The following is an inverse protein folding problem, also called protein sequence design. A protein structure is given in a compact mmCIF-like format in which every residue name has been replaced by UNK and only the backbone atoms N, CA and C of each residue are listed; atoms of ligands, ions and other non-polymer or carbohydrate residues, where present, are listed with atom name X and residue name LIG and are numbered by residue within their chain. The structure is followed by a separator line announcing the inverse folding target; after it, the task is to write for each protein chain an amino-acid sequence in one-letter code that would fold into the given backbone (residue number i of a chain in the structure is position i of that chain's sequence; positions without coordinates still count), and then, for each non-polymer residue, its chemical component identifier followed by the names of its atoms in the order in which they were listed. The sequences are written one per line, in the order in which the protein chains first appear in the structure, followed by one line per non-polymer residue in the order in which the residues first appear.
data_IF_066429403902
#
_entry.id   IF_066429403902
#
_cell.length_a   1.000
_cell.length_b   1.000
_cell.length_c   1.000
_cell.angle_alpha   90.00
_cell.angle_beta   90.00
_cell.angle_gamma   90.00
#
_symmetry.space_group_name_H-M   'P 1'
#
loop_
_entity.id
_entity.type
_entity.pdbx_description
1 polymer ?
#
# COMPACT_ATOMS: atom_id res chain seq x y z
N UNK A 1 17.99 -8.01 7.68
CA UNK A 1 17.08 -7.48 6.93
C UNK A 1 18.04 -6.53 5.87
N UNK A 2 17.86 -6.64 4.47
CA UNK A 2 18.53 -5.94 3.63
C UNK A 2 18.83 -4.69 3.47
N UNK A 3 20.11 -4.25 3.28
CA UNK A 3 20.64 -2.58 3.53
C UNK A 3 19.62 -1.88 2.54
N UNK A 4 18.65 -2.42 1.42
CA UNK A 4 18.22 -1.56 0.16
C UNK A 4 16.52 -1.26 1.45
N UNK A 5 16.30 -1.30 2.18
CA UNK A 5 14.65 -1.23 3.21
C UNK A 5 14.91 0.13 4.19
N UNK A 6 16.49 1.05 4.02
CA UNK A 6 16.49 1.69 5.03
C UNK A 6 16.94 2.77 3.48
N UNK A 7 15.71 3.85 3.53
CA UNK A 7 15.61 4.77 3.44
C UNK A 7 15.24 5.60 4.44
N UNK A 8 14.83 6.19 4.82
CA UNK A 8 14.83 7.01 6.41
C UNK A 8 13.38 7.80 5.76
N UNK A 9 12.57 7.17 6.08
CA UNK A 9 10.87 7.86 4.92
C UNK A 9 10.57 8.16 6.60
N UNK A 10 10.44 9.72 6.24
CA UNK A 10 10.21 10.98 6.77
C UNK A 10 8.46 10.80 6.33
N UNK A 11 7.52 9.86 7.81
CA UNK A 11 6.20 9.54 7.43
C UNK A 11 5.27 11.18 7.85
N UNK A 12 5.25 11.93 7.02
CA UNK A 12 4.21 12.66 8.07
C UNK A 12 2.84 11.86 8.21
N UNK A 13 2.65 12.46 9.93
CA UNK A 13 2.05 12.21 10.23
C UNK A 13 1.10 13.23 11.22
N UNK A 14 0.05 13.14 11.20
CA UNK A 14 -0.57 13.97 11.92
C UNK A 14 -1.70 13.28 12.99
N UNK A 15 -1.52 13.53 13.95
CA UNK A 15 -2.55 13.36 15.66
C UNK A 15 -4.08 13.82 15.99
N UNK A 16 -5.07 13.50 15.92
CA UNK A 16 -6.03 14.46 15.85
C UNK A 16 -6.16 14.11 17.73
N UNK A 17 -6.81 15.02 18.73
CA UNK A 17 -7.39 14.98 19.74
C UNK A 17 -7.95 13.70 20.59
N UNK A 18 -8.85 13.17 19.53
CA UNK A 18 -9.46 11.95 19.52
C UNK A 18 -8.66 10.36 19.50
N UNK A 19 -7.03 10.79 19.40
CA UNK A 19 -6.31 9.49 18.78
C UNK A 19 -6.44 8.94 17.96
N UNK A 20 -6.45 9.47 16.75
CA UNK A 20 -6.68 9.11 15.37
C UNK A 20 -5.79 9.83 14.97
N UNK A 21 -5.07 8.17 14.38
CA UNK A 21 -3.32 9.47 13.20
C UNK A 21 -3.53 8.96 11.85
N UNK A 22 -3.39 9.79 11.22
CA UNK A 22 -3.34 9.84 9.79
C UNK A 22 -1.58 9.83 9.07
N UNK A 23 -1.39 8.94 8.71
CA UNK A 23 0.00 9.24 7.60
C UNK A 23 -0.42 9.43 6.31
N UNK A 24 0.39 10.07 5.77
CA UNK A 24 0.74 10.50 4.06
C UNK A 24 2.44 10.28 4.12
N UNK A 25 2.12 9.43 2.43
CA UNK A 25 3.55 9.25 2.33
C UNK A 25 4.03 9.12 0.95
N UNK A 26 4.67 9.71 0.46
CA UNK A 26 4.80 10.03 -1.37
C UNK A 26 5.51 8.29 -1.38
N UNK A 27 5.44 7.69 -1.83
CA UNK A 27 5.86 6.47 -2.30
C UNK A 27 6.23 6.28 -4.08
N UNK A 28 6.96 5.64 -4.67
CA UNK A 28 7.74 5.26 -6.36
C UNK A 28 7.53 3.33 -5.80
N UNK A 29 6.33 2.91 -6.38
CA UNK A 29 6.39 1.55 -6.24
C UNK A 29 6.46 0.67 -7.75
N UNK A 30 7.58 -0.11 -7.89
CA UNK A 30 7.87 -0.56 -9.04
C UNK A 30 7.30 -2.52 -8.94
N UNK A 31 5.89 -2.81 -9.20
CA UNK A 31 4.95 -3.90 -8.51
C UNK A 31 5.46 -4.74 -10.17
N UNK A 32 5.94 -6.21 -9.79
CA UNK A 32 5.98 -7.05 -11.24
C UNK A 32 4.63 -7.52 -11.01
N UNK A 33 4.14 -8.08 -12.60
CA UNK A 33 3.53 -8.17 -12.75
C UNK A 33 3.17 -9.61 -14.04
N UNK A 34 3.00 -10.29 -13.68
CA UNK A 34 2.90 -11.28 -14.91
C UNK A 34 1.57 -11.42 -15.78
N UNK A 35 2.24 -11.43 -17.26
CA UNK A 35 1.53 -10.93 -18.76
C UNK A 35 1.29 -12.19 -19.36
N UNK A 36 0.48 -11.94 -20.10
CA UNK A 36 -0.56 -13.16 -21.50
C UNK A 36 -0.46 -12.54 -22.67
N UNK A 37 0.24 -12.65 -23.44
CA UNK A 37 0.85 -12.41 -24.52
C UNK A 37 -0.01 -12.92 -25.83
N UNK A 38 -0.60 -14.34 -25.54
CA UNK A 38 -1.72 -14.58 -26.39
C UNK A 38 -2.33 -14.19 -27.67
N UNK A 39 -2.56 -13.08 -26.74
CA UNK A 39 -3.26 -12.26 -28.33
C UNK A 39 -2.74 -10.85 -28.71
N UNK A 40 -1.66 -10.76 -27.79
CA UNK A 40 -0.47 -9.71 -28.60
C UNK A 40 -0.66 -9.25 -30.07
N UNK A 41 -0.91 -7.63 -30.18
CA UNK A 41 -0.96 -6.56 -29.41
C UNK A 41 -2.32 -6.12 -28.66
N UNK A 42 -3.33 -6.96 -28.93
CA UNK A 42 -4.80 -6.26 -28.49
C UNK A 42 -4.96 -7.45 -27.46
N UNK A 43 -4.39 -7.80 -26.62
CA UNK A 43 -4.22 -8.25 -25.30
C UNK A 43 -4.71 -7.63 -24.15
N UNK A 44 -5.12 -7.84 -23.51
CA UNK A 44 -6.07 -6.57 -22.30
C UNK A 44 -4.94 -7.89 -20.79
N UNK A 45 -4.18 -6.76 -20.07
CA UNK A 45 -3.77 -7.43 -18.96
C UNK A 45 -4.01 -7.02 -17.64
N UNK A 46 -4.25 -8.11 -16.92
CA UNK A 46 -4.95 -8.43 -15.69
C UNK A 46 -3.74 -8.34 -14.57
N UNK A 47 -3.17 -7.03 -13.72
CA UNK A 47 -2.03 -7.01 -12.82
C UNK A 47 -2.84 -6.72 -11.66
N UNK A 48 -2.56 -7.52 -10.61
CA UNK A 48 -2.44 -7.12 -9.32
C UNK A 48 -1.60 -7.13 -8.35
N UNK A 49 -1.78 -6.33 -7.25
CA UNK A 49 -0.80 -6.33 -5.89
C UNK A 49 -1.58 -6.43 -4.88
N UNK A 50 -0.37 -6.88 -3.94
CA UNK A 50 -0.66 -6.84 -2.43
C UNK A 50 0.12 -6.08 -1.74
N UNK A 51 -0.56 -5.20 -0.51
CA UNK A 51 -0.47 -4.57 0.42
C UNK A 51 -0.42 -5.31 1.62
N UNK A 52 0.57 -5.73 2.25
CA UNK A 52 0.78 -6.53 3.52
C UNK A 52 1.65 -5.85 4.27
N UNK A 53 1.53 -6.45 5.78
CA UNK A 53 2.53 -6.21 6.66
C UNK A 53 3.45 -6.98 7.17
N UNK A 54 4.52 -6.79 6.58
CA UNK A 54 5.78 -7.52 7.18
C UNK A 54 6.28 -7.83 8.72
N UNK A 55 6.45 -7.29 9.56
CA UNK A 55 6.15 -7.52 10.89
C UNK A 55 5.13 -8.32 12.06
N UNK A 56 3.74 -7.65 11.07
CA UNK A 56 2.78 -7.97 12.07
C UNK A 56 1.88 -8.74 11.48
N UNK A 57 0.51 -9.52 12.15
CA UNK A 57 -0.03 -10.15 11.35
C UNK A 57 -1.39 -9.99 11.57
N UNK A 58 -2.52 -10.66 11.13
CA UNK A 58 -4.08 -10.28 11.57
C UNK A 58 -4.62 -10.56 12.58
N UNK A 59 -3.80 -10.91 13.57
CA UNK A 59 -4.36 -10.68 15.31
C UNK A 59 -4.00 -9.47 15.89
N UNK A 60 -2.74 -8.85 15.31
CA UNK A 60 -2.44 -7.74 15.67
C UNK A 60 -3.47 -6.56 14.92
N UNK A 61 -2.96 -6.29 13.87
CA UNK A 61 -3.38 -5.36 12.92
C UNK A 61 -4.77 -5.94 11.85
N UNK A 62 -5.59 -4.99 11.67
CA UNK A 62 -6.51 -4.85 10.97
C UNK A 62 -6.07 -3.68 9.35
N UNK A 63 -6.11 -4.91 8.14
CA UNK A 63 -6.01 -3.85 7.14
C UNK A 63 -7.53 -3.70 6.37
N UNK A 64 -7.47 -2.15 6.33
CA UNK A 64 -8.77 -2.05 5.29
C UNK A 64 -8.24 -0.83 4.34
N UNK A 65 -9.42 -0.95 3.08
CA UNK A 65 -9.20 -0.38 2.12
C UNK A 65 -10.21 1.07 2.53
N UNK A 66 -9.55 2.25 2.54
CA UNK A 66 -9.86 3.71 3.25
C UNK A 66 -10.95 4.16 2.53
N UNK A 67 -12.14 4.40 2.39
CA UNK A 67 -12.91 4.43 1.61
C UNK A 67 -13.30 5.94 1.67
N UNK A 68 -13.53 6.83 0.65
CA UNK A 68 -13.67 7.87 0.30
C UNK A 68 -14.82 8.37 0.78
N UNK A 69 -16.00 7.59 1.55
CA UNK A 69 -16.63 7.64 2.71
C UNK A 69 -16.28 7.96 3.90
N UNK A 70 -15.26 7.45 4.12
CA UNK A 70 -14.98 7.29 5.66
C UNK A 70 -14.08 8.78 5.93
N UNK A 71 -13.84 9.50 4.81
CA UNK A 71 -13.38 10.96 5.08
C UNK A 71 -14.13 12.43 5.38
N UNK A 72 -15.89 11.55 5.49
CA UNK A 72 -16.38 12.55 5.03
C UNK A 72 -17.25 12.38 6.98
N UNK A 73 -16.91 11.80 7.60
CA UNK A 73 -17.00 11.68 9.40
C UNK A 73 -15.96 11.99 10.38
#
# INVERSE_FOLDING_TARGET
VADWLKEDYDHHCIVRNDGRVTCSQLMKLSIRCDLDYHYWPYDTQKCAWTVFTGMHNGFEIDLSFFDSKDAAD
#
